data_IF_152233873395
#
_entry.id   IF_152233873395
#
_cell.length_a   1.000
_cell.length_b   1.000
_cell.length_c   1.000
_cell.angle_alpha   90.00
_cell.angle_beta   90.00
_cell.angle_gamma   90.00
#
_symmetry.space_group_name_H-M   'P 1'
#
loop_
_entity.id
_entity.type
_entity.pdbx_description
1 polymer ?
#
# COMPACT_ATOMS: atom_id res chain seq x y z
N UNK A 1 0.62 -13.89 15.89
CA UNK A 1 0.24 -12.91 14.84
C UNK A 1 -1.18 -12.36 14.46
N UNK A 2 -1.48 -11.35 14.30
CA UNK A 2 -2.36 -11.43 14.08
C UNK A 2 -3.55 -10.52 12.63
N UNK A 3 -2.20 -10.36 12.37
CA UNK A 3 -2.78 -9.57 11.10
C UNK A 3 -1.34 -9.16 10.05
N UNK A 4 -1.91 -9.59 8.64
CA UNK A 4 -0.82 -9.53 7.25
C UNK A 4 -1.47 -8.32 6.51
N UNK A 5 -1.40 -7.38 6.55
CA UNK A 5 -1.67 -5.97 6.15
C UNK A 5 -1.10 -6.32 4.55
N UNK A 6 -1.24 -6.09 3.58
CA UNK A 6 -1.24 -5.26 2.43
C UNK A 6 -1.55 -4.12 2.23
N UNK A 7 -0.57 -3.26 1.49
CA UNK A 7 -0.79 -1.95 0.90
C UNK A 7 -1.62 -2.19 -0.51
N UNK A 8 -1.14 -2.80 -0.83
CA UNK A 8 -1.51 -3.40 -2.60
C UNK A 8 -1.32 -4.39 -2.63
N UNK A 9 -1.85 -5.28 -4.30
CA UNK A 9 -1.59 -6.85 -4.45
C UNK A 9 -0.58 -6.82 -5.70
N UNK A 10 0.38 -6.13 -6.06
CA UNK A 10 1.78 -5.68 -6.74
C UNK A 10 2.54 -6.70 -6.21
N UNK A 11 2.50 -7.41 -6.94
CA UNK A 11 3.98 -9.00 -6.87
C UNK A 11 4.92 -9.14 -5.77
N UNK A 12 5.55 -8.03 -6.05
CA UNK A 12 6.81 -7.88 -4.89
C UNK A 12 6.68 -7.63 -3.34
N UNK A 13 5.08 -7.21 -3.28
CA UNK A 13 4.22 -6.65 -2.26
C UNK A 13 4.03 -7.95 -1.77
N UNK A 14 3.60 -9.37 -2.36
CA UNK A 14 2.94 -10.35 -1.77
C UNK A 14 3.52 -11.82 -1.68
N UNK A 15 4.62 -11.84 -2.23
CA UNK A 15 5.59 -12.80 -2.28
C UNK A 15 5.76 -13.32 -1.22
N UNK A 16 5.61 -12.84 -0.06
CA UNK A 16 5.41 -13.39 1.50
C UNK A 16 4.20 -14.34 2.23
N UNK A 17 3.27 -13.84 1.22
CA UNK A 17 1.91 -14.00 1.81
C UNK A 17 1.70 -15.63 1.78
N UNK A 18 2.02 -16.33 0.66
CA UNK A 18 1.90 -17.91 1.44
C UNK A 18 2.80 -18.70 2.29
N UNK A 19 4.03 -17.83 2.52
CA UNK A 19 4.86 -17.89 4.30
C UNK A 19 4.27 -18.15 4.97
N UNK A 20 3.77 -16.71 5.34
CA UNK A 20 2.94 -16.36 6.33
C UNK A 20 1.67 -16.90 6.55
N UNK A 21 1.02 -17.15 5.51
CA UNK A 21 -0.20 -18.37 6.04
C UNK A 21 0.30 -19.35 6.03
N UNK A 22 1.15 -20.33 6.12
CA UNK A 22 1.56 -21.61 6.20
C UNK A 22 2.38 -21.48 7.83
N UNK A 23 3.13 -20.79 7.77
CA UNK A 23 3.92 -20.46 9.19
C UNK A 23 3.04 -20.10 10.38
N UNK A 24 2.45 -19.09 9.84
CA UNK A 24 1.59 -18.55 11.03
C UNK A 24 -0.06 -18.38 11.29
N UNK A 25 -0.31 -18.89 10.01
CA UNK A 25 -1.95 -19.35 10.28
C UNK A 25 -2.57 -17.98 10.02
N UNK A 26 -1.89 -16.42 9.61
CA UNK A 26 -2.32 -15.37 9.33
C UNK A 26 -2.84 -15.31 7.82
N UNK A 27 -3.95 -14.75 7.09
CA UNK A 27 -3.76 -14.40 6.34
C UNK A 27 -3.65 -13.20 5.45
N UNK A 28 -3.63 -12.97 4.57
CA UNK A 28 -3.34 -11.63 3.93
C UNK A 28 -4.81 -10.54 3.90
N UNK A 29 -5.07 -9.39 4.00
CA UNK A 29 -5.71 -8.27 3.89
C UNK A 29 -5.12 -7.43 3.32
N UNK A 30 -6.25 -7.34 2.44
CA UNK A 30 -5.86 -5.70 1.60
C UNK A 30 -7.26 -5.27 0.70
N UNK A 31 -7.11 -4.18 0.06
CA UNK A 31 -7.96 -3.42 -0.52
C UNK A 31 -8.89 -4.21 -1.84
N UNK A 32 -10.25 -4.83 -1.53
CA UNK A 32 -10.73 -5.55 -2.36
C UNK A 32 -10.90 -5.50 -3.60
N UNK A 33 -10.52 -3.92 -3.95
CA UNK A 33 -10.31 -3.82 -5.69
C UNK A 33 -9.36 -4.07 -6.25
N UNK A 34 -8.23 -4.72 -5.71
CA UNK A 34 -6.76 -5.35 -6.31
C UNK A 34 -6.90 -6.49 -6.44
N UNK A 35 -8.27 -7.59 -6.03
CA UNK A 35 -8.06 -9.07 -6.02
C UNK A 35 -7.75 -9.66 -7.16
N UNK A 36 -8.11 -8.98 -8.14
CA UNK A 36 -7.77 -9.33 -10.03
C UNK A 36 -6.60 -9.45 -10.27
N UNK A 37 -5.58 -8.92 -9.05
CA UNK A 37 -4.30 -8.83 -9.49
C UNK A 37 -3.24 -10.65 -9.27
N UNK A 38 -4.28 -10.76 -8.20
CA UNK A 38 -3.82 -12.10 -7.32
C UNK A 38 -4.18 -13.48 -8.74
N UNK A 39 -4.65 -13.82 -9.28
CA UNK A 39 -4.87 -14.95 -10.36
C UNK A 39 -4.15 -14.60 -11.18
N UNK A 40 -3.37 -13.11 -11.57
CA UNK A 40 -2.16 -12.71 -12.64
C UNK A 40 -0.85 -12.84 -12.36
N UNK A 41 -0.67 -13.11 -11.21
CA UNK A 41 0.89 -13.47 -10.52
C UNK A 41 1.93 -13.71 -11.31
N UNK A 42 1.27 -15.00 -11.95
CA UNK A 42 2.11 -16.02 -12.74
C UNK A 42 2.48 -15.40 -13.90
N UNK A 43 1.41 -14.71 -14.65
CA UNK A 43 1.80 -13.78 -15.56
C UNK A 43 2.50 -12.48 -15.09
N UNK A 44 2.53 -11.97 -14.66
CA UNK A 44 3.35 -10.63 -14.32
C UNK A 44 4.94 -10.78 -13.81
N UNK A 45 4.73 -12.35 -12.98
CA UNK A 45 5.89 -12.93 -12.93
C UNK A 45 7.06 -13.45 -13.71
N UNK A 46 6.06 -13.60 -15.07
CA UNK A 46 6.78 -14.04 -15.95
C UNK A 46 7.04 -12.83 -17.32
N UNK A 47 6.33 -11.78 -17.05
CA UNK A 47 6.67 -10.44 -17.85
C UNK A 47 7.59 -9.79 -16.80
N UNK A 48 8.30 -9.19 -15.79
CA UNK A 48 9.37 -8.75 -15.00
C UNK A 48 10.03 -9.75 -14.86
N UNK A 49 10.25 -11.12 -15.28
CA UNK A 49 11.25 -12.25 -14.74
C UNK A 49 11.54 -12.33 -13.52
N UNK A 50 10.43 -12.24 -12.70
CA UNK A 50 10.47 -13.16 -11.60
C UNK A 50 10.19 -14.15 -11.18
N UNK A 51 11.35 -15.73 -10.46
CA UNK A 51 10.27 -16.37 -9.99
C UNK A 51 9.39 -16.46 -9.80
N UNK A 52 8.27 -17.55 -9.91
CA UNK A 52 7.23 -17.71 -9.13
C UNK A 52 7.59 -18.83 -7.84
N UNK A 53 7.60 -18.86 -6.57
CA UNK A 53 7.99 -19.71 -5.83
C UNK A 53 6.75 -20.30 -5.30
N UNK A 54 5.59 -19.33 -5.61
CA UNK A 54 4.54 -20.17 -4.62
C UNK A 54 3.15 -19.30 -5.05
N UNK A 55 2.37 -20.01 -5.26
CA UNK A 55 1.10 -18.87 -5.86
C UNK A 55 0.27 -18.07 -4.75
N UNK A 56 -0.13 -16.84 -4.87
CA UNK A 56 -0.28 -16.63 -3.75
C UNK A 56 -1.58 -16.59 -3.11
N UNK A 57 -1.91 -16.67 -1.62
CA UNK A 57 -3.31 -17.06 -1.18
C UNK A 57 -4.31 -16.02 -1.43
N UNK A 58 -5.34 -16.31 -1.72
CA UNK A 58 -6.74 -15.74 -1.41
C UNK A 58 -6.87 -14.70 -0.09
N UNK A 59 -7.29 -13.37 -0.31
CA UNK A 59 -7.10 -13.02 0.80
C UNK A 59 -8.22 -13.64 1.96
N UNK A 60 -7.84 -13.21 3.24
CA UNK A 60 -8.40 -13.63 4.09
C UNK A 60 -9.88 -12.53 4.93
N UNK A 61 -9.44 -11.13 4.32
CA UNK A 61 -10.64 -10.57 4.45
C UNK A 61 -10.30 -9.43 3.96
N UNK A 62 -11.11 -8.31 3.58
CA UNK A 62 -11.21 -6.95 2.72
C UNK A 62 -10.88 -5.58 3.62
N UNK A 63 -10.17 -4.71 3.50
CA UNK A 63 -9.72 -4.03 4.31
C UNK A 63 -10.41 -2.61 3.63
N UNK A 64 -11.14 -1.47 4.13
CA UNK A 64 -12.32 -0.55 3.65
C UNK A 64 -11.56 1.05 4.38
N UNK A 65 -12.09 1.60 3.42
CA UNK A 65 -11.94 2.81 4.21
C UNK A 65 -12.27 3.14 5.40
N UNK A 66 -10.91 3.88 6.14
CA UNK A 66 -11.39 4.74 7.70
C UNK A 66 -11.58 3.08 8.54
N UNK A 67 -11.40 2.02 7.93
CA UNK A 67 -11.31 0.47 8.72
C UNK A 67 -10.03 1.45 9.93
N UNK A 68 -10.50 0.60 11.39
CA UNK A 68 -9.44 1.16 12.36
C UNK A 68 -9.20 -0.68 12.69
N UNK A 69 -7.75 -0.64 12.57
CA UNK A 69 -7.12 -2.11 12.85
C UNK A 69 -5.95 -1.99 14.29
N UNK A 70 -6.68 -3.12 14.96
CA UNK A 70 -5.67 -2.80 16.42
C UNK A 70 -4.62 -3.65 16.20
N UNK A 71 -3.83 -3.60 16.63
CA UNK A 71 -2.14 -4.16 16.87
C UNK A 71 -1.56 -3.86 17.79
N UNK A 72 -2.23 -4.85 18.90
CA UNK A 72 -2.32 -4.58 20.27
C UNK A 72 -2.44 -3.25 20.94
N UNK A 73 -1.53 -2.04 21.41
CA UNK A 73 -1.75 -0.88 21.71
C UNK A 73 -1.70 -0.08 20.79
N UNK A 74 -1.52 -0.24 19.36
CA UNK A 74 -1.09 0.78 18.21
C UNK A 74 -2.78 0.37 17.32
N UNK A 75 -3.45 1.79 17.15
CA UNK A 75 -4.15 1.52 16.33
C UNK A 75 -3.63 2.04 14.65
N UNK A 76 -4.58 1.24 13.70
CA UNK A 76 -3.72 1.81 12.55
C UNK A 76 -5.30 2.35 11.81
N UNK A 77 -5.45 3.48 10.97
CA UNK A 77 -6.65 3.73 10.09
C UNK A 77 -6.07 3.46 9.13
N UNK A 78 -6.95 2.51 8.55
CA UNK A 78 -6.99 2.38 7.04
C UNK A 78 -7.57 3.59 6.05
N UNK A 79 -6.40 4.25 5.34
CA UNK A 79 -7.00 5.15 4.13
C UNK A 79 -6.85 4.55 2.53
N UNK A 80 -8.02 4.90 1.84
CA UNK A 80 -7.72 4.25 0.24
C UNK A 80 -7.24 5.62 -0.07
N UNK A 81 -6.23 5.02 -0.93
CA UNK A 81 -5.46 6.14 -1.53
C UNK A 81 -5.44 5.77 -3.43
N UNK A 82 -6.34 5.10 -4.37
CA UNK A 82 -6.67 4.88 -5.37
C UNK A 82 -5.28 5.14 -6.23
N UNK A 83 -5.02 4.64 -7.70
CA UNK A 83 -4.46 5.33 -8.46
C UNK A 83 -2.79 4.67 -8.93
N UNK A 84 -1.99 3.93 -7.54
CA UNK A 84 -1.39 3.48 -8.10
C UNK A 84 -1.96 2.11 -8.39
N UNK A 85 -2.36 1.43 -7.87
CA UNK A 85 -3.94 0.47 -7.87
C UNK A 85 -5.02 1.15 -7.49
N UNK A 86 -6.13 0.47 -7.94
CA UNK A 86 -7.10 0.41 -8.06
C UNK A 86 -7.59 0.44 -5.89
N UNK A 87 -6.84 -0.30 -5.49
CA UNK A 87 -7.13 -1.16 -4.39
C UNK A 87 -6.29 -0.62 -2.81
N UNK A 88 -5.24 0.49 -3.75
CA UNK A 88 -4.07 0.50 -2.78
C UNK A 88 -4.85 1.74 -1.49
N UNK A 89 -4.29 0.76 -0.23
CA UNK A 89 -4.31 1.42 1.28
C UNK A 89 -3.04 2.07 1.89
N UNK A 90 -3.14 3.18 2.27
CA UNK A 90 -2.19 3.91 3.63
C UNK A 90 -2.79 3.57 4.63
N UNK A 91 -1.65 2.67 5.67
CA UNK A 91 -2.29 2.61 6.92
C UNK A 91 -1.38 3.89 7.67
N UNK A 92 -2.38 4.50 8.48
CA UNK A 92 -1.94 5.60 9.18
C UNK A 92 -1.82 5.16 10.86
N UNK A 93 -0.61 5.51 11.58
CA UNK A 93 -0.95 5.69 13.10
C UNK A 93 -0.85 6.97 13.42
N UNK A 94 -2.09 7.81 14.09
CA UNK A 94 -1.90 9.25 14.23
C UNK A 94 -1.08 8.98 15.62
N UNK A 95 -1.53 8.49 16.80
CA UNK A 95 -0.77 8.76 17.68
C UNK A 95 1.02 8.35 18.04
N UNK A 96 1.59 7.16 16.44
CA UNK A 96 3.00 7.68 16.52
C UNK A 96 3.65 8.49 15.58
N UNK A 97 2.39 9.43 14.81
CA UNK A 97 2.98 10.28 13.79
C UNK A 97 3.58 9.81 12.46
N UNK A 98 2.84 8.74 11.79
CA UNK A 98 3.63 7.96 10.75
C UNK A 98 2.47 7.24 10.01
N UNK A 99 3.04 6.68 9.15
CA UNK A 99 2.08 6.00 8.16
C UNK A 99 2.74 4.68 7.16
N UNK A 100 2.25 4.00 6.47
CA UNK A 100 2.89 3.06 5.61
C UNK A 100 1.93 3.58 4.07
N UNK A 101 2.82 3.99 3.51
CA UNK A 101 1.98 4.69 2.04
C UNK A 101 2.30 3.27 1.19
N UNK A 102 2.92 2.45 1.30
CA UNK A 102 3.05 1.20 0.08
C UNK A 102 3.74 2.25 -1.01
N UNK A 103 3.27 2.12 -2.25
CA UNK A 103 3.48 2.26 -3.33
C UNK A 103 2.80 3.75 -4.09
N UNK A 104 2.62 4.63 -2.83
CA UNK A 104 1.70 5.88 -3.30
C UNK A 104 2.12 6.94 -2.90
N UNK A 105 3.12 7.25 -2.12
CA UNK A 105 4.12 8.79 -2.07
C UNK A 105 5.40 7.94 -1.24
N UNK A 106 6.10 8.73 -2.27
CA UNK A 106 7.76 8.87 -1.94
C UNK A 106 8.61 10.16 -1.89
N UNK A 107 9.47 9.58 -1.15
CA UNK A 107 10.44 10.36 -1.23
C UNK A 107 11.10 11.67 -2.41
N UNK A 108 9.88 12.49 -2.68
CA UNK A 108 10.57 13.62 -4.17
C UNK A 108 9.67 12.91 -4.96
N UNK A 109 8.71 11.94 -4.94
CA UNK A 109 8.35 10.60 -6.51
C UNK A 109 6.60 10.58 -5.62
N UNK A 110 6.05 10.05 -6.66
CA UNK A 110 5.02 9.57 -6.43
C UNK A 110 4.26 8.02 -6.94
N UNK A 111 4.05 6.97 -6.70
CA UNK A 111 3.90 5.66 -7.66
C UNK A 111 3.81 5.65 -8.54
N UNK A 112 4.25 4.63 -9.88
CA UNK A 112 4.35 4.80 -11.08
C UNK A 112 2.44 4.26 -11.31
N UNK A 113 1.24 5.12 -12.14
CA UNK A 113 0.21 4.20 -12.52
C UNK A 113 0.11 4.07 -14.08
N UNK A 114 1.17 3.36 -14.94
CA UNK A 114 1.11 3.12 -15.61
C UNK A 114 0.52 1.45 -15.53
N UNK A 115 1.13 0.42 -14.69
CA UNK A 115 0.25 -0.89 -14.95
C UNK A 115 -1.59 -0.77 -14.53
N UNK A 116 -1.65 -2.20 -14.73
CA UNK A 116 -3.14 -2.32 -14.77
C UNK A 116 -4.00 -1.84 -13.66
N UNK A 117 -5.09 -0.93 -13.92
CA UNK A 117 -6.00 -0.62 -13.12
C UNK A 117 -5.28 0.76 -12.76
N UNK A 118 -4.15 1.23 -12.99
CA UNK A 118 -3.34 2.47 -12.37
C UNK A 118 -4.25 3.64 -13.05
N UNK A 119 -3.89 4.61 -12.52
CA UNK A 119 -4.50 6.35 -13.12
C UNK A 119 -3.80 7.01 -12.26
N UNK A 120 -2.97 7.97 -13.31
CA UNK A 120 -1.96 9.46 -12.78
C UNK A 120 -2.71 10.42 -11.94
N UNK A 121 -3.90 10.57 -12.84
CA UNK A 121 -4.57 12.40 -12.18
C UNK A 121 -4.83 11.74 -10.76
N UNK A 122 -5.80 10.61 -10.61
CA UNK A 122 -6.48 9.59 -9.56
C UNK A 122 -5.95 9.49 -8.71
N UNK A 123 -3.81 9.11 -8.64
CA UNK A 123 -2.96 8.79 -7.61
C UNK A 123 -2.85 10.40 -7.08
N UNK A 124 -2.82 11.61 -7.90
CA UNK A 124 -2.50 12.40 -7.57
C UNK A 124 -3.31 13.05 -6.68
N UNK A 125 -4.61 13.15 -7.14
CA UNK A 125 -6.07 14.14 -6.74
C UNK A 125 -5.89 13.40 -5.39
N UNK A 126 -5.84 11.42 -5.01
CA UNK A 126 -6.41 10.94 -4.07
C UNK A 126 -5.21 11.57 -2.81
N UNK A 127 -3.80 11.55 -3.45
CA UNK A 127 -2.53 11.66 -1.95
C UNK A 127 -3.06 13.56 -2.15
N UNK A 128 -3.03 14.43 -3.13
CA UNK A 128 -3.59 15.62 -2.22
C UNK A 128 -4.64 16.05 -1.38
N UNK A 129 -5.54 15.32 -1.68
CA UNK A 129 -6.92 15.16 -0.96
C UNK A 129 -7.06 14.35 0.63
N UNK A 130 -6.15 13.03 0.25
CA UNK A 130 -6.13 12.32 2.03
C UNK A 130 -4.44 12.35 2.71
N UNK A 131 -3.44 12.52 1.92
CA UNK A 131 -2.32 12.71 2.59
C UNK A 131 -1.50 13.84 2.86
N UNK A 132 -1.46 15.03 1.69
CA UNK A 132 -1.16 16.31 2.17
C UNK A 132 -2.62 16.76 3.15
N UNK A 133 -3.27 16.52 3.58
CA UNK A 133 -4.26 17.25 4.98
C UNK A 133 -3.68 16.65 6.13
N UNK A 134 -2.52 15.70 6.01
CA UNK A 134 -2.22 15.11 7.59
C UNK A 134 -1.12 15.99 7.84
N UNK A 135 -0.41 15.95 9.28
CA UNK A 135 0.45 16.67 10.11
C UNK A 135 1.63 16.89 9.39
N UNK A 136 2.23 17.65 9.12
CA UNK A 136 3.58 17.93 8.66
C UNK A 136 4.74 17.40 9.59
N UNK A 137 4.41 16.97 10.46
CA UNK A 137 6.05 16.16 11.01
C UNK A 137 5.64 14.52 10.99
N UNK A 138 4.07 13.79 10.24
CA UNK A 138 3.74 12.98 9.82
C UNK A 138 4.97 11.99 9.10
N UNK A 139 5.56 11.07 9.41
CA UNK A 139 6.58 10.16 9.10
C UNK A 139 6.07 9.47 7.95
N UNK A 140 6.30 9.37 6.58
CA UNK A 140 6.47 8.48 5.67
C UNK A 140 7.05 7.07 5.31
N UNK A 141 6.71 5.96 5.61
CA UNK A 141 7.68 4.73 5.30
C UNK A 141 6.62 4.34 4.33
N UNK A 142 7.69 4.63 2.62
CA UNK A 142 7.37 3.66 1.74
C UNK A 142 7.27 2.29 1.40
N UNK A 143 6.94 1.76 0.39
CA UNK A 143 7.58 0.78 -0.05
C UNK A 143 8.30 0.32 -0.71
N UNK A 144 9.57 1.69 -1.20
CA UNK A 144 10.34 1.65 -1.83
C UNK A 144 11.57 2.59 -1.33
N UNK A 145 12.24 2.46 -1.29
CA UNK A 145 13.17 3.68 -1.16
C UNK A 145 13.40 4.27 0.49
N UNK A 146 13.81 5.56 0.58
CA UNK A 146 13.78 6.08 1.45
C UNK A 146 12.45 6.91 2.44
N UNK A 147 12.43 6.62 3.83
CA UNK A 147 11.38 7.53 4.47
C UNK A 147 11.12 8.83 4.00
N UNK A 148 9.99 9.76 4.08
CA UNK A 148 9.83 11.01 4.25
C UNK A 148 9.37 11.55 5.12
N UNK A 149 8.42 13.06 4.99
CA UNK A 149 7.51 13.09 6.20
C UNK A 149 6.66 14.14 5.15
N UNK A 150 5.57 14.40 5.86
CA UNK A 150 4.52 14.86 4.99
C UNK A 150 4.76 16.43 4.42
N UNK A 151 5.20 16.93 5.47
CA UNK A 151 5.71 18.55 5.37
C UNK A 151 7.06 18.96 4.00
N UNK A 152 7.74 17.96 4.07
CA UNK A 152 9.10 17.68 3.11
C UNK A 152 8.31 17.74 1.46
N UNK A 153 7.02 16.37 1.46
CA UNK A 153 6.85 16.31 0.43
C UNK A 153 5.43 17.28 -0.12
N UNK A 154 5.05 18.10 0.59
CA UNK A 154 4.04 19.19 0.52
C UNK A 154 5.30 20.11 -0.39
N UNK A 155 6.36 20.02 0.21
CA UNK A 155 7.08 21.75 -0.07
C UNK A 155 8.34 21.29 -1.72
N UNK A 156 8.83 19.78 -1.54
CA UNK A 156 9.88 19.57 -2.86
C UNK A 156 9.45 18.27 -3.20
N UNK A 157 8.20 17.89 -3.50
CA UNK A 157 7.54 16.87 -4.06
C UNK A 157 7.12 17.47 -5.45
N UNK A 158 7.81 17.50 -6.91
CA UNK A 158 7.90 17.76 -8.09
C UNK A 158 6.27 17.56 -8.50
N UNK A 159 5.47 16.81 -8.29
CA UNK A 159 3.82 16.08 -8.40
C UNK A 159 3.04 17.25 -8.13
N UNK A 160 3.37 17.63 -7.07
CA UNK A 160 2.30 18.50 -6.05
C UNK A 160 2.81 20.18 -6.12
N UNK A 161 3.69 20.87 -7.03
CA UNK A 161 3.92 21.89 -7.39
C UNK A 161 3.11 22.59 -8.65
#
# INVERSE_FOLDING_TARGET
MTHLLNTHLHLDHIFGNAFMLREFGVSAEAGKEDEFLLPRTAEYCRMFGFPLNEEPPALGSYVHDGDLIKIGNIELKALAVPGHSPGSMVFYCEAQHCMFSGDVLFRGSIGRADLEGGNFDQLRESIVARLLTLPDETMVYPGHGNPTTIGYEKMNNPFFR
#
